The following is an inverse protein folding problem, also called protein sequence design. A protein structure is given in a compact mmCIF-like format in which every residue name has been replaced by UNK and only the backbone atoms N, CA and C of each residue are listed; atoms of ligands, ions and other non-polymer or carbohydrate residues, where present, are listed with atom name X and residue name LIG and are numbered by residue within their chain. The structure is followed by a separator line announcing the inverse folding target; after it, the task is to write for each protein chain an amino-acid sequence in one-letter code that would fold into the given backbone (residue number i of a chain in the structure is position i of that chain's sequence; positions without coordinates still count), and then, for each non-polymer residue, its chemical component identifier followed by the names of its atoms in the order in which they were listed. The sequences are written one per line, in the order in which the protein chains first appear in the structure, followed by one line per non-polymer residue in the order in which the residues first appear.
data_IF_205472969076
#
_entry.id   IF_205472969076
#
_cell.length_a   1.000
_cell.length_b   1.000
_cell.length_c   1.000
_cell.angle_alpha   90.00
_cell.angle_beta   90.00
_cell.angle_gamma   90.00
#
_symmetry.space_group_name_H-M   'P 1'
#
loop_
_entity.id
_entity.type
_entity.pdbx_description
1 polymer ?
#
# COMPACT_ATOMS: atom_id res chain seq x y z
N UNK A 1 -11.81 -11.56 -12.90
CA UNK A 1 -12.33 -11.38 -11.29
C UNK A 1 -11.88 -10.27 -10.99
N UNK A 2 -12.50 -9.25 -10.74
CA UNK A 2 -11.61 -8.43 -9.89
C UNK A 2 -10.68 -8.48 -8.79
N UNK A 3 -9.70 -8.93 -9.44
CA UNK A 3 -8.24 -8.70 -7.61
C UNK A 3 -9.03 -7.70 -7.08
N UNK A 4 -9.83 -7.73 -6.23
CA UNK A 4 -9.39 -6.75 -5.12
C UNK A 4 -8.61 -6.70 -3.58
N UNK A 5 -7.89 -5.29 -3.59
CA UNK A 5 -6.87 -6.02 -2.53
C UNK A 5 -7.78 -6.42 -1.41
N UNK A 6 -6.89 -6.76 -0.96
CA UNK A 6 -6.89 -7.63 1.15
C UNK A 6 -7.50 -6.57 2.48
N UNK A 7 -6.17 -5.70 1.83
CA UNK A 7 -6.26 -4.48 2.88
C UNK A 7 -5.66 -3.13 1.93
N UNK A 8 -5.92 -1.85 2.64
CA UNK A 8 -5.12 -0.80 2.02
C UNK A 8 -4.62 0.26 3.49
N UNK A 9 -3.45 0.38 3.47
CA UNK A 9 -2.96 1.27 4.26
C UNK A 9 -2.60 3.07 4.03
N UNK A 10 -3.42 4.06 4.33
CA UNK A 10 -2.66 5.18 3.99
C UNK A 10 -2.52 6.21 5.02
N UNK A 11 -1.14 6.64 4.74
CA UNK A 11 -0.69 8.06 5.44
C UNK A 11 -0.16 9.06 4.11
N UNK A 12 -0.87 10.53 4.37
CA UNK A 12 -0.89 10.99 3.74
C UNK A 12 -0.93 10.59 2.29
N UNK A 13 -0.19 10.63 1.18
CA UNK A 13 -0.23 10.80 0.02
C UNK A 13 0.44 9.35 -0.57
N UNK A 14 0.65 8.46 0.75
CA UNK A 14 1.31 7.37 0.62
C UNK A 14 0.16 6.20 0.74
N UNK A 15 -0.05 4.93 -0.41
CA UNK A 15 -0.28 3.56 0.12
C UNK A 15 -0.10 2.58 0.33
N UNK A 16 -0.01 1.57 1.35
CA UNK A 16 0.53 0.34 1.09
C UNK A 16 -1.09 -0.30 0.63
N UNK A 17 -0.97 -0.91 -0.40
CA UNK A 17 -1.80 -1.87 -0.45
C UNK A 17 -1.14 -3.49 -1.32
N UNK A 18 -2.17 -4.05 -0.14
CA UNK A 18 -1.95 -5.44 -0.03
C UNK A 18 -2.75 -6.49 -0.34
N UNK A 19 -2.31 -7.22 -1.09
CA UNK A 19 -2.60 -8.62 -1.89
C UNK A 19 -2.55 -9.95 -1.27
N UNK A 20 -4.03 -10.48 -1.80
CA UNK A 20 -3.74 -12.34 -1.20
C UNK A 20 -3.96 -12.34 -2.22
N UNK A 21 -2.83 -13.92 -2.31
CA UNK A 21 -2.77 -14.43 -3.53
C UNK A 21 -2.65 -16.43 -3.40
N UNK A 22 -3.57 -16.79 -3.12
CA UNK A 22 -3.68 -17.54 -2.33
C UNK A 22 -3.01 -17.98 -1.00
N UNK A 23 -3.09 -17.34 -0.09
CA UNK A 23 -2.28 -17.47 0.69
C UNK A 23 -0.92 -16.97 1.04
N UNK A 24 -0.34 -16.25 -0.36
CA UNK A 24 0.89 -15.46 0.15
C UNK A 24 0.54 -14.25 -0.30
N UNK A 25 0.95 -13.38 0.34
CA UNK A 25 0.58 -11.87 0.54
C UNK A 25 2.23 -11.14 -0.13
N UNK A 26 1.45 -9.74 -0.86
CA UNK A 26 2.49 -8.99 -1.39
C UNK A 26 1.43 -7.49 -0.86
N UNK A 27 2.30 -6.56 -1.22
CA UNK A 27 2.32 -5.19 -1.02
C UNK A 27 3.17 -4.57 -2.16
N UNK A 28 2.04 -3.53 -2.66
CA UNK A 28 2.19 -2.32 -3.14
C UNK A 28 2.10 -1.16 -2.52
N UNK A 29 3.38 -0.26 -2.51
CA UNK A 29 3.35 1.06 -1.53
C UNK A 29 3.55 2.11 -3.27
N UNK A 30 2.94 2.77 -2.80
CA UNK A 30 2.45 3.70 -3.98
C UNK A 30 1.97 5.73 -3.32
N UNK A 31 2.85 6.44 -4.43
CA UNK A 31 2.16 7.82 -3.85
C UNK A 31 1.26 8.24 -4.65
N UNK A 32 -0.07 9.02 -4.32
CA UNK A 32 -1.02 9.50 -4.97
C UNK A 32 -0.20 10.91 -5.08
N UNK A 33 -0.69 11.58 -6.59
CA UNK A 33 -0.39 12.85 -6.81
C UNK A 33 -1.16 13.02 -8.17
N UNK A 34 -1.52 14.79 -8.27
CA UNK A 34 -2.24 15.14 -9.14
C UNK A 34 -1.59 15.35 -10.59
N UNK A 35 -1.96 14.96 -11.85
CA UNK A 35 -1.30 15.11 -12.84
C UNK A 35 -1.40 16.81 -13.37
N UNK A 36 -0.83 17.12 -14.68
CA UNK A 36 -0.98 18.39 -15.38
C UNK A 36 -2.57 18.49 -15.98
N UNK A 37 -3.26 17.53 -15.89
CA UNK A 37 -4.82 17.44 -15.93
C UNK A 37 -5.68 18.04 -14.65
N UNK A 38 -4.86 17.47 -13.62
CA UNK A 38 -5.74 17.74 -12.53
C UNK A 38 -6.35 16.43 -12.02
N UNK A 39 -6.34 15.22 -12.46
CA UNK A 39 -6.26 14.14 -12.58
C UNK A 39 -5.40 13.44 -11.27
N UNK A 40 -6.00 12.31 -10.21
CA UNK A 40 -5.48 11.51 -9.39
C UNK A 40 -4.96 10.61 -9.85
N UNK A 41 -3.70 10.20 -9.30
CA UNK A 41 -3.05 9.01 -10.47
C UNK A 41 -2.04 8.41 -9.28
N UNK A 42 -1.63 7.69 -9.16
CA UNK A 42 -0.46 6.16 -8.34
C UNK A 42 0.71 6.28 -8.88
N UNK A 43 2.00 6.80 -8.21
CA UNK A 43 3.32 6.14 -8.79
C UNK A 43 4.18 5.63 -7.63
N UNK A 44 5.03 4.65 -8.12
CA UNK A 44 5.64 3.48 -7.34
C UNK A 44 7.59 5.07 -7.31
N UNK A 45 7.45 5.81 -7.42
CA UNK A 45 8.30 6.84 -7.39
C UNK A 45 8.02 7.54 -6.22
N UNK A 46 8.52 7.72 -5.31
CA UNK A 46 8.41 7.91 -3.64
C UNK A 46 9.57 9.63 -3.74
N UNK A 47 9.24 10.62 -2.84
CA UNK A 47 9.83 11.40 -2.90
C UNK A 47 10.35 11.63 -1.27
N UNK A 48 11.43 12.55 -1.02
CA UNK A 48 11.74 12.08 0.23
C UNK A 48 11.07 12.42 1.16
N UNK A 49 10.13 13.24 0.91
CA UNK A 49 8.82 13.65 2.37
C UNK A 49 7.74 12.48 2.37
N UNK A 50 8.21 11.48 1.49
CA UNK A 50 6.92 10.18 0.95
C UNK A 50 7.93 8.59 2.34
N UNK A 51 8.99 9.02 2.30
CA UNK A 51 9.86 8.00 2.49
C UNK A 51 9.31 7.55 3.91
N UNK A 52 9.10 7.96 4.75
CA UNK A 52 8.52 7.93 6.07
C UNK A 52 7.69 7.33 6.63
N UNK A 53 6.71 7.98 5.40
CA UNK A 53 5.40 7.46 5.27
C UNK A 53 5.35 5.89 4.54
N UNK A 54 5.94 5.42 3.79
CA UNK A 54 6.41 4.46 2.97
C UNK A 54 7.17 3.60 4.33
N UNK A 55 7.78 3.53 5.19
CA UNK A 55 8.39 2.78 6.16
C UNK A 55 7.06 2.50 6.85
N UNK A 56 6.81 3.64 7.46
CA UNK A 56 5.37 3.30 8.40
C UNK A 56 4.10 2.53 7.73
N UNK A 57 4.06 2.86 6.64
CA UNK A 57 3.30 1.75 5.72
C UNK A 57 3.28 0.64 5.71
N UNK A 58 4.32 0.25 5.50
CA UNK A 58 5.14 -1.14 5.44
C UNK A 58 5.29 -2.17 6.47
N UNK A 59 5.58 -1.05 7.69
CA UNK A 59 5.43 -1.40 9.29
C UNK A 59 3.76 -2.08 9.32
N UNK A 60 3.34 -1.47 8.94
CA UNK A 60 1.99 -1.78 9.72
C UNK A 60 1.09 -2.98 8.65
N UNK A 61 1.73 -2.73 7.72
CA UNK A 61 1.34 -3.57 6.43
C UNK A 61 1.80 -5.02 6.60
N UNK A 62 2.65 -5.44 7.81
CA UNK A 62 3.41 -6.32 7.94
C UNK A 62 2.57 -6.90 9.28
N UNK A 63 2.60 -6.11 9.79
CA UNK A 63 1.83 -6.64 11.26
C UNK A 63 0.38 -6.81 10.64
N UNK A 64 -0.28 -6.35 9.68
CA UNK A 64 -1.57 -6.16 9.69
C UNK A 64 -1.37 -8.00 9.09
N UNK A 65 -0.66 -8.44 7.90
CA UNK A 65 -0.26 -9.47 7.18
C UNK A 65 0.38 -10.46 8.39
N UNK A 66 1.02 -10.32 9.73
CA UNK A 66 1.39 -11.38 10.77
C UNK A 66 0.18 -11.85 11.37
N UNK A 67 -0.99 -11.10 11.71
CA UNK A 67 -2.15 -11.76 12.07
C UNK A 67 -3.16 -11.97 11.21
N UNK A 68 -3.03 -12.11 9.92
CA UNK A 68 -3.96 -13.16 8.90
C UNK A 68 -3.00 -14.55 8.91
N UNK A 69 -1.79 -14.02 9.27
CA UNK A 69 -1.22 -16.14 9.02
C UNK A 69 -1.59 -16.50 10.45
N UNK A 70 -1.28 -15.66 11.36
CA UNK A 70 -1.36 -16.49 13.00
C UNK A 70 -3.24 -16.66 12.90
N UNK A 71 -3.97 -16.30 12.34
CA UNK A 71 -5.30 -16.68 12.64
C UNK A 71 -5.69 -17.73 11.17
N UNK A 72 -4.79 -18.50 10.53
CA UNK A 72 -4.82 -19.47 9.60
C UNK A 72 -5.17 -21.10 10.42
#
# INVERSE_FOLDING_TARGET
MSNQPAHKIKLGLTTATIWNNDGNYSVDITRSYRDGQGDWKNTSSLFHSDLLNAAKCADRAEIWISQQLSTR
#
